data_IF_511411178219
#
_entry.id   IF_511411178219
#
_cell.length_a   1.000
_cell.length_b   1.000
_cell.length_c   1.000
_cell.angle_alpha   90.00
_cell.angle_beta   90.00
_cell.angle_gamma   90.00
#
_symmetry.space_group_name_H-M   'P 1'
#
loop_
_entity.id
_entity.type
_entity.pdbx_description
1 polymer ?
#
# COMPACT_ATOMS: atom_id res chain seq x y z
N UNK A 1 5.76 25.22 -75.91
CA UNK A 1 7.20 26.54 -75.03
C UNK A 1 7.69 26.48 -74.15
N UNK A 2 9.11 25.47 -73.81
CA UNK A 2 9.46 24.61 -74.58
C UNK A 2 8.75 22.98 -74.14
N UNK A 3 8.55 21.86 -74.80
CA UNK A 3 8.44 21.70 -76.30
C UNK A 3 10.13 21.45 -76.51
N UNK A 4 11.20 20.38 -76.63
CA UNK A 4 10.33 18.98 -76.71
C UNK A 4 11.61 17.32 -76.28
N UNK A 5 11.43 16.58 -76.60
CA UNK A 5 12.70 15.15 -76.63
C UNK A 5 13.36 15.35 -75.71
N UNK A 6 13.87 14.08 -75.05
CA UNK A 6 13.58 12.80 -75.73
C UNK A 6 13.02 11.66 -74.46
N UNK A 7 11.93 10.66 -75.78
CA UNK A 7 11.42 9.71 -74.97
C UNK A 7 12.76 8.28 -75.37
N UNK A 8 13.49 8.58 -74.14
CA UNK A 8 14.14 7.21 -73.93
C UNK A 8 13.61 6.60 -72.49
N UNK A 9 13.35 5.42 -73.15
CA UNK A 9 12.74 4.61 -71.98
C UNK A 9 14.09 4.59 -71.13
N UNK A 10 14.58 5.66 -69.81
CA UNK A 10 15.60 5.21 -68.69
C UNK A 10 15.23 3.71 -68.63
N UNK A 11 16.48 2.77 -69.10
CA UNK A 11 15.92 1.09 -68.58
C UNK A 11 15.67 1.20 -66.87
N UNK A 12 14.04 0.38 -67.38
CA UNK A 12 13.88 0.18 -65.12
C UNK A 12 14.52 -0.87 -64.98
N UNK A 13 16.06 -0.36 -64.36
CA UNK A 13 17.22 -1.24 -63.93
C UNK A 13 16.34 -2.27 -62.76
N UNK A 14 16.72 -3.18 -62.87
CA UNK A 14 16.22 -4.44 -62.33
C UNK A 14 17.21 -4.35 -60.70
N UNK A 15 18.57 -3.63 -61.18
CA UNK A 15 19.69 -3.80 -60.00
C UNK A 15 18.80 -3.64 -58.75
N UNK A 16 18.88 -3.74 -57.58
CA UNK A 16 18.62 -3.21 -56.40
C UNK A 16 19.74 -2.08 -55.49
N UNK A 17 18.66 -1.40 -55.08
CA UNK A 17 19.41 0.11 -55.25
C UNK A 17 20.45 -0.03 -53.70
N UNK A 18 22.22 0.25 -54.51
CA UNK A 18 23.46 0.32 -53.41
C UNK A 18 23.34 0.97 -52.26
N UNK A 19 22.47 0.63 -51.20
CA UNK A 19 22.77 1.10 -49.97
C UNK A 19 23.16 0.32 -48.98
N UNK A 20 24.11 0.78 -47.98
CA UNK A 20 24.21 0.28 -46.59
C UNK A 20 23.35 -0.57 -46.12
N UNK A 21 22.07 -0.02 -45.95
CA UNK A 21 20.73 -0.27 -45.55
C UNK A 21 20.12 -1.31 -46.36
N UNK A 22 19.99 -1.23 -47.76
CA UNK A 22 19.38 -1.73 -48.50
C UNK A 22 19.97 -3.43 -48.88
N UNK A 23 21.23 -3.44 -48.71
CA UNK A 23 22.21 -4.52 -49.17
C UNK A 23 22.40 -5.11 -47.96
N UNK A 24 22.35 -4.37 -46.59
CA UNK A 24 22.50 -5.09 -45.66
C UNK A 24 24.09 -5.53 -45.22
N UNK A 25 24.92 -3.93 -45.19
CA UNK A 25 25.75 -3.91 -44.79
C UNK A 25 26.39 -2.71 -44.05
N UNK A 26 25.20 -2.83 -43.05
CA UNK A 26 25.32 -1.47 -42.25
C UNK A 26 26.96 -2.19 -40.82
N UNK A 27 27.61 -1.23 -40.01
CA UNK A 27 28.68 -1.72 -39.18
C UNK A 27 27.55 -2.16 -38.17
N UNK A 28 27.85 -3.19 -38.12
CA UNK A 28 27.86 -4.31 -36.92
C UNK A 28 28.78 -4.51 -35.67
N UNK A 29 28.36 -4.79 -34.58
CA UNK A 29 29.73 -5.25 -33.60
C UNK A 29 28.78 -6.94 -33.09
N UNK A 30 29.41 -7.82 -33.66
CA UNK A 30 29.09 -9.69 -33.94
C UNK A 30 29.86 -10.08 -32.86
N UNK A 31 29.64 -10.03 -31.45
CA UNK A 31 30.73 -10.63 -30.89
C UNK A 31 30.25 -12.51 -30.55
N UNK A 32 31.54 -12.79 -31.03
CA UNK A 32 31.59 -14.40 -30.55
C UNK A 32 31.74 -14.83 -29.43
N UNK A 33 30.60 -15.25 -28.47
CA UNK A 33 30.89 -15.53 -27.44
C UNK A 33 31.66 -16.95 -27.27
N UNK A 34 32.81 -16.93 -26.72
CA UNK A 34 34.00 -17.65 -26.31
C UNK A 34 34.04 -18.79 -24.94
N UNK A 35 34.80 -19.58 -24.85
CA UNK A 35 34.74 -19.61 -23.38
C UNK A 35 35.96 -18.64 -22.87
N UNK A 36 36.64 -18.13 -23.68
CA UNK A 36 37.88 -17.30 -23.37
C UNK A 36 37.27 -15.83 -22.88
N UNK A 37 36.32 -15.34 -23.57
CA UNK A 37 35.52 -14.21 -23.72
C UNK A 37 34.76 -14.09 -22.21
N UNK A 38 33.78 -15.55 -22.03
CA UNK A 38 32.62 -14.91 -20.89
C UNK A 38 33.21 -15.97 -19.74
N UNK A 39 34.12 -16.44 -19.42
CA UNK A 39 34.82 -16.63 -18.12
C UNK A 39 35.72 -15.75 -17.54
N UNK A 40 36.22 -14.83 -17.91
CA UNK A 40 36.74 -13.85 -17.50
C UNK A 40 36.02 -12.77 -17.07
N UNK A 41 34.31 -12.47 -17.49
CA UNK A 41 33.40 -11.57 -17.23
C UNK A 41 32.34 -12.35 -15.91
N UNK A 42 32.42 -13.16 -15.98
CA UNK A 42 31.57 -14.24 -14.48
C UNK A 42 32.87 -14.33 -13.79
N UNK A 43 33.96 -14.69 -13.73
CA UNK A 43 34.48 -13.65 -12.64
C UNK A 43 34.39 -12.49 -12.32
N UNK A 44 34.39 -11.34 -13.16
CA UNK A 44 34.39 -9.85 -12.43
C UNK A 44 32.80 -9.89 -11.79
N UNK A 45 31.74 -10.26 -12.44
CA UNK A 45 30.31 -10.54 -12.01
C UNK A 45 30.29 -11.08 -10.50
N UNK A 46 31.44 -12.27 -10.39
CA UNK A 46 31.22 -12.96 -8.89
C UNK A 46 31.51 -11.88 -8.10
N UNK A 47 33.19 -11.26 -8.40
CA UNK A 47 33.81 -10.23 -7.14
C UNK A 47 33.06 -9.36 -7.20
N UNK A 48 32.33 -8.95 -7.93
CA UNK A 48 31.35 -7.33 -7.99
C UNK A 48 29.93 -7.73 -7.29
N UNK A 49 29.18 -9.15 -7.12
CA UNK A 49 27.96 -9.73 -6.16
C UNK A 49 28.96 -10.16 -5.25
N UNK A 50 29.27 -10.72 -4.71
CA UNK A 50 29.67 -11.48 -3.54
C UNK A 50 29.68 -10.69 -2.67
N UNK A 51 30.50 -9.15 -2.69
CA UNK A 51 30.65 -8.35 -1.57
C UNK A 51 29.33 -7.65 -1.42
N UNK A 52 28.37 -7.24 -2.66
CA UNK A 52 27.20 -6.88 -2.25
C UNK A 52 26.23 -7.96 -1.39
N UNK A 53 26.22 -9.18 -1.85
CA UNK A 53 25.72 -10.14 -1.11
C UNK A 53 26.05 -10.10 0.20
N UNK A 54 27.32 -10.18 0.33
CA UNK A 54 27.49 -10.07 1.83
C UNK A 54 27.11 -8.93 2.86
N UNK A 55 26.98 -7.58 2.01
CA UNK A 55 26.71 -6.56 2.59
C UNK A 55 24.94 -6.33 3.04
N UNK A 56 24.62 -6.87 1.93
CA UNK A 56 22.84 -7.04 1.90
C UNK A 56 22.40 -8.05 2.87
N UNK A 57 22.99 -8.92 2.65
CA UNK A 57 22.72 -10.24 3.73
C UNK A 57 23.35 -9.99 5.72
N UNK A 58 24.25 -9.20 5.79
CA UNK A 58 24.55 -8.50 7.03
C UNK A 58 23.98 -6.93 7.69
N UNK A 59 23.58 -6.77 6.25
CA UNK A 59 21.93 -5.50 6.99
C UNK A 59 21.00 -6.09 7.13
N UNK A 60 20.47 -7.00 6.49
CA UNK A 60 19.02 -8.00 6.36
C UNK A 60 19.38 -8.58 7.81
N UNK A 61 20.21 -9.43 8.53
CA UNK A 61 20.17 -9.93 9.74
C UNK A 61 20.48 -9.22 10.44
N UNK A 62 20.74 -7.96 10.40
CA UNK A 62 20.67 -7.28 11.83
C UNK A 62 18.99 -6.56 12.08
N UNK A 63 18.08 -6.63 11.26
CA UNK A 63 16.69 -5.56 11.42
C UNK A 63 16.22 -6.91 12.51
N UNK A 64 16.00 -6.41 13.64
CA UNK A 64 15.15 -6.95 15.14
C UNK A 64 13.26 -6.96 13.95
N UNK A 65 12.70 -8.29 14.51
CA UNK A 65 11.54 -8.36 13.81
C UNK A 65 10.65 -9.41 15.18
N UNK A 66 9.78 -8.57 15.45
CA UNK A 66 8.98 -9.30 16.59
C UNK A 66 7.46 -9.03 16.39
N UNK A 67 6.69 -11.22 15.65
CA UNK A 67 5.60 -11.13 15.30
C UNK A 67 4.83 -11.63 16.12
N UNK A 68 3.51 -11.78 16.39
CA UNK A 68 1.91 -12.20 17.11
C UNK A 68 0.93 -12.50 16.30
N UNK A 69 0.33 -13.70 16.64
CA UNK A 69 -0.34 -13.92 15.49
C UNK A 69 -2.04 -14.23 16.97
N UNK A 70 -2.84 -12.72 16.48
CA UNK A 70 -3.92 -12.57 17.53
C UNK A 70 -4.92 -12.69 17.14
N UNK A 71 -5.15 -13.99 16.07
CA UNK A 71 -6.13 -14.53 15.70
C UNK A 71 -7.37 -15.01 16.08
N UNK A 72 -7.00 -15.63 17.49
CA UNK A 72 -7.71 -16.15 18.42
C UNK A 72 -7.65 -15.99 19.88
N UNK A 73 -7.86 -14.65 19.91
CA UNK A 73 -7.39 -13.69 21.03
C UNK A 73 -8.60 -13.58 21.78
N UNK A 74 -8.42 -13.71 23.38
CA UNK A 74 -9.87 -13.88 23.88
C UNK A 74 -10.27 -12.74 24.25
N UNK A 75 -11.60 -12.59 24.46
CA UNK A 75 -12.02 -11.34 24.97
C UNK A 75 -12.03 -11.37 26.57
N UNK A 76 -11.39 -10.18 27.30
CA UNK A 76 -11.84 -9.83 28.64
C UNK A 76 -13.01 -9.86 29.14
N UNK A 77 -12.79 -10.47 30.36
CA UNK A 77 -14.10 -10.77 30.56
C UNK A 77 -15.23 -11.50 30.46
N UNK A 78 -14.65 -12.52 29.39
CA UNK A 78 -15.52 -13.82 29.33
C UNK A 78 -14.79 -14.92 29.32
N UNK A 79 -14.85 -16.25 29.87
CA UNK A 79 -13.97 -17.17 29.97
C UNK A 79 -14.44 -18.26 28.54
N UNK A 80 -13.14 -18.06 27.97
CA UNK A 80 -13.09 -19.22 26.71
C UNK A 80 -14.11 -18.82 25.47
N UNK A 81 -14.34 -17.83 25.35
CA UNK A 81 -14.29 -16.81 23.82
C UNK A 81 -13.82 -16.07 23.38
N UNK A 82 -13.50 -16.19 22.01
CA UNK A 82 -12.63 -15.48 20.87
C UNK A 82 -13.52 -14.53 20.47
N UNK A 83 -12.60 -13.40 20.54
CA UNK A 83 -13.09 -11.90 19.81
C UNK A 83 -13.92 -12.17 18.33
N UNK A 84 -13.27 -13.84 17.81
CA UNK A 84 -14.27 -13.68 16.56
C UNK A 84 -15.33 -14.28 16.63
N UNK A 85 -15.33 -15.02 17.92
CA UNK A 85 -16.88 -16.06 17.97
C UNK A 85 -17.97 -15.08 18.55
N UNK A 86 -17.44 -14.01 19.43
CA UNK A 86 -18.08 -12.66 20.07
C UNK A 86 -18.95 -12.15 19.00
N UNK A 87 -18.06 -10.91 18.21
CA UNK A 87 -18.21 -10.47 16.53
C UNK A 87 -19.43 -11.34 15.77
N UNK A 88 -19.23 -12.06 15.50
CA UNK A 88 -19.87 -13.00 14.88
C UNK A 88 -21.16 -13.38 14.98
N UNK A 89 -21.34 -13.16 17.38
CA UNK A 89 -22.49 -13.72 17.44
C UNK A 89 -23.51 -12.32 17.61
N UNK A 90 -22.56 -11.30 17.92
CA UNK A 90 -23.45 -9.99 17.81
C UNK A 90 -22.57 -8.64 16.91
N UNK A 91 -23.20 -8.22 15.95
CA UNK A 91 -21.99 -7.15 14.54
C UNK A 91 -21.92 -6.14 15.79
N UNK A 92 -22.86 -6.14 16.89
CA UNK A 92 -22.60 -4.07 17.22
C UNK A 92 -21.38 -4.29 18.58
N UNK A 93 -21.05 -5.64 19.32
CA UNK A 93 -20.15 -5.64 20.39
C UNK A 93 -18.61 -4.87 20.02
N UNK A 94 -18.32 -4.47 20.94
CA UNK A 94 -17.03 -3.99 21.01
C UNK A 94 -15.97 -5.10 22.01
N UNK A 95 -15.34 -5.79 21.17
CA UNK A 95 -14.85 -6.88 21.52
C UNK A 95 -12.83 -6.60 21.72
N UNK A 96 -12.55 -6.18 23.65
CA UNK A 96 -10.92 -5.89 23.66
C UNK A 96 -10.33 -7.32 24.07
N UNK A 97 -9.07 -7.42 23.60
CA UNK A 97 -8.22 -8.51 23.90
C UNK A 97 -6.51 -7.92 24.23
N UNK A 98 -5.86 -8.25 25.18
CA UNK A 98 -4.69 -8.71 25.94
C UNK A 98 -4.32 -9.92 25.65
N UNK A 99 -3.01 -8.83 25.03
CA UNK A 99 -1.90 -10.01 24.55
C UNK A 99 -0.67 -10.06 25.29
N UNK A 100 -0.60 -10.57 25.79
CA UNK A 100 1.21 -10.59 26.83
C UNK A 100 2.32 -10.64 26.15
N UNK A 101 3.40 -10.21 26.05
CA UNK A 101 4.79 -10.77 25.07
C UNK A 101 5.60 -10.28 25.95
N UNK A 102 6.84 -10.79 25.10
CA UNK A 102 8.44 -10.43 25.82
C UNK A 102 9.17 -10.10 24.56
N UNK A 103 9.70 -8.88 24.59
CA UNK A 103 10.88 -8.64 23.78
C UNK A 103 12.40 -9.20 24.23
N UNK A 104 12.88 -9.94 23.50
CA UNK A 104 14.32 -10.58 23.76
C UNK A 104 15.28 -9.67 23.28
N UNK A 105 15.46 -9.25 22.80
CA UNK A 105 16.31 -8.44 22.26
C UNK A 105 15.98 -6.72 22.33
N UNK A 106 16.47 -5.95 21.94
CA UNK A 106 16.68 -3.88 22.31
C UNK A 106 15.94 -4.09 20.94
N UNK A 107 15.41 -3.21 20.47
CA UNK A 107 14.77 -2.97 19.34
C UNK A 107 15.58 -1.19 19.09
N UNK A 108 16.68 -1.39 18.61
CA UNK A 108 17.44 0.13 18.68
C UNK A 108 16.67 1.10 17.29
N UNK A 109 16.35 2.42 17.62
CA UNK A 109 16.21 3.10 16.29
C UNK A 109 14.78 3.18 16.17
N UNK A 110 14.67 3.39 15.07
CA UNK A 110 13.19 3.52 14.30
C UNK A 110 12.36 2.62 14.33
N UNK A 111 11.17 2.34 15.54
CA UNK A 111 10.53 1.38 15.13
C UNK A 111 9.25 1.41 14.67
N UNK A 112 8.37 0.42 13.60
CA UNK A 112 7.33 0.69 13.33
C UNK A 112 6.20 -0.84 13.50
N UNK A 113 5.08 -0.29 13.58
CA UNK A 113 4.11 -1.77 14.29
C UNK A 113 3.40 -1.83 12.86
N UNK A 114 3.36 -2.66 12.29
CA UNK A 114 2.29 -3.69 11.20
C UNK A 114 1.19 -4.70 11.73
N UNK A 115 0.47 -3.96 10.74
CA UNK A 115 -0.18 -5.61 11.01
C UNK A 115 -0.41 -6.60 9.76
N UNK A 116 -0.60 -7.12 9.90
CA UNK A 116 -0.26 -8.46 8.93
C UNK A 116 -1.66 -9.24 8.48
N UNK A 117 -2.08 -9.22 7.05
CA UNK A 117 -3.50 -9.96 6.79
C UNK A 117 -2.64 -11.46 6.35
N UNK A 118 -3.28 -12.74 6.22
CA UNK A 118 -3.28 -13.71 5.80
C UNK A 118 -4.42 -14.38 5.03
N UNK A 119 -4.49 -14.95 4.17
CA UNK A 119 -5.62 -15.36 3.24
C UNK A 119 -6.29 -14.43 2.49
N UNK A 120 -5.89 -12.88 2.59
CA UNK A 120 -7.10 -11.88 1.75
C UNK A 120 -6.50 -11.29 0.89
N UNK A 121 -7.20 -11.72 -0.25
CA UNK A 121 -7.30 -11.64 -1.50
C UNK A 121 -6.94 -10.04 -2.06
N UNK A 122 -6.52 -8.69 -2.00
CA UNK A 122 -6.31 -7.72 -2.23
C UNK A 122 -5.80 -7.76 -3.83
N UNK A 123 -5.47 -8.44 -4.55
CA UNK A 123 -4.99 -8.40 -5.76
C UNK A 123 -6.40 -9.23 -6.55
N UNK A 124 -7.22 -9.72 -6.13
CA UNK A 124 -8.23 -10.00 -7.14
C UNK A 124 -8.90 -8.63 -7.58
N UNK A 125 -8.79 -8.82 -9.11
CA UNK A 125 -9.20 -7.88 -10.34
C UNK A 125 -10.48 -6.81 -9.63
N UNK A 126 -11.36 -7.70 -9.48
CA UNK A 126 -12.28 -6.42 -9.31
C UNK A 126 -12.30 -5.93 -7.86
N UNK A 127 -11.73 -6.46 -7.30
CA UNK A 127 -11.47 -5.86 -5.95
C UNK A 127 -10.74 -4.57 -6.33
N UNK A 128 -9.28 -4.59 -6.46
CA UNK A 128 -8.37 -3.61 -7.35
C UNK A 128 -9.14 -2.39 -7.95
N UNK A 129 -10.04 -3.18 -8.71
CA UNK A 129 -11.05 -1.90 -9.57
C UNK A 129 -11.60 -1.00 -8.60
N UNK A 130 -12.27 -1.77 -7.78
CA UNK A 130 -13.81 -1.32 -7.19
C UNK A 130 -13.08 -0.13 -5.90
N UNK A 131 -12.98 1.28 -6.67
CA UNK A 131 -12.80 2.39 -6.11
C UNK A 131 -13.15 3.85 -7.16
N UNK A 132 -13.39 4.70 -6.71
CA UNK A 132 -13.30 6.06 -7.45
C UNK A 132 -12.44 7.30 -7.25
N UNK A 133 -11.55 7.20 -8.45
CA UNK A 133 -10.70 7.93 -8.06
C UNK A 133 -10.30 9.26 -8.15
N UNK A 134 -11.73 10.14 -8.69
CA UNK A 134 -12.10 11.16 -8.76
C UNK A 134 -12.25 11.74 -7.46
N UNK A 135 -13.46 10.59 -6.80
CA UNK A 135 -13.95 10.68 -5.50
C UNK A 135 -12.70 10.63 -4.33
N UNK A 136 -11.74 10.13 -4.64
CA UNK A 136 -10.42 9.98 -3.73
C UNK A 136 -9.89 11.51 -3.67
N UNK A 137 -10.00 12.48 -4.91
CA UNK A 137 -9.21 13.56 -5.19
C UNK A 137 -10.25 14.61 -4.80
N UNK A 138 -11.52 14.53 -4.09
CA UNK A 138 -12.04 15.27 -3.40
C UNK A 138 -13.00 16.02 -4.50
N UNK A 139 -13.47 15.42 -5.68
CA UNK A 139 -14.77 15.51 -6.30
C UNK A 139 -15.25 14.89 -6.71
N UNK A 140 -16.24 15.10 -5.07
CA UNK A 140 -17.52 14.65 -5.29
C UNK A 140 -18.46 14.64 -6.12
N UNK A 141 -19.10 13.34 -6.60
CA UNK A 141 -20.48 13.13 -7.49
C UNK A 141 -21.22 12.53 -6.90
N UNK A 142 -22.49 12.78 -7.65
CA UNK A 142 -23.66 11.93 -6.89
C UNK A 142 -23.73 10.89 -7.81
N UNK A 143 -23.20 10.34 -9.03
CA UNK A 143 -22.81 8.93 -9.76
C UNK A 143 -21.61 9.30 -9.98
N UNK A 144 -21.04 8.06 -8.92
CA UNK A 144 -19.71 7.55 -8.50
C UNK A 144 -19.70 6.68 -10.06
N UNK A 145 -18.50 6.39 -10.07
CA UNK A 145 -17.77 5.50 -10.74
C UNK A 145 -18.52 3.92 -11.03
N UNK A 146 -18.67 3.50 -12.16
CA UNK A 146 -19.29 1.91 -12.43
C UNK A 146 -18.47 1.15 -11.75
N UNK A 147 -17.22 1.18 -11.21
CA UNK A 147 -16.27 0.62 -10.94
C UNK A 147 -16.43 0.12 -9.39
N UNK A 148 -16.93 1.08 -9.04
CA UNK A 148 -17.04 1.22 -7.33
C UNK A 148 -18.57 0.04 -7.39
N UNK A 149 -19.11 -0.41 -8.46
CA UNK A 149 -20.03 -1.69 -8.35
C UNK A 149 -19.60 -2.96 -7.45
N UNK A 150 -20.87 -3.31 -6.36
CA UNK A 150 -21.72 -3.26 -5.80
C UNK A 150 -22.12 -1.77 -4.81
N UNK A 151 -20.94 -1.54 -4.26
CA UNK A 151 -20.26 -0.67 -3.25
C UNK A 151 -20.48 1.10 -3.78
N UNK A 152 -21.35 1.27 -4.72
CA UNK A 152 -21.71 2.49 -5.34
C UNK A 152 -22.38 3.37 -4.34
N UNK A 153 -23.66 2.72 -3.90
CA UNK A 153 -24.65 3.38 -3.14
C UNK A 153 -25.31 2.14 -2.21
N UNK A 154 -26.13 3.00 -1.03
CA UNK A 154 -26.35 2.30 -0.05
C UNK A 154 -27.86 1.46 -0.10
N UNK A 155 -28.68 2.45 -1.19
CA UNK A 155 -29.70 1.97 -1.37
C UNK A 155 -29.79 1.31 -2.74
N UNK A 156 -30.99 0.47 -3.18
CA UNK A 156 -31.48 0.01 -4.37
C UNK A 156 -31.51 1.20 -5.41
N UNK A 157 -32.28 2.46 -5.12
CA UNK A 157 -32.84 2.98 -5.66
C UNK A 157 -31.26 4.38 -6.09
N UNK A 158 -30.35 3.89 -5.50
CA UNK A 158 -28.75 5.21 -6.15
C UNK A 158 -29.13 6.32 -5.59
N UNK A 159 -30.20 7.13 -4.55
CA UNK A 159 -30.62 8.13 -4.07
C UNK A 159 -29.33 8.22 -3.16
N UNK A 160 -28.58 7.51 -2.39
CA UNK A 160 -27.19 7.71 -1.35
C UNK A 160 -26.15 7.35 -2.23
N UNK A 161 -25.32 8.17 -2.25
CA UNK A 161 -23.57 7.92 -3.05
C UNK A 161 -22.91 7.62 -1.89
N UNK A 162 -22.07 6.44 -1.98
CA UNK A 162 -21.06 6.23 -0.93
C UNK A 162 -20.22 6.75 -1.13
N UNK A 163 -19.64 7.58 0.40
CA UNK A 163 -17.96 8.29 0.00
C UNK A 163 -17.26 7.48 1.59
N UNK A 164 -15.86 7.30 1.15
CA UNK A 164 -15.28 6.36 -0.30
C UNK A 164 -16.39 5.27 -1.02
N UNK A 165 -17.00 5.31 -2.04
CA UNK A 165 -17.25 4.14 -2.62
C UNK A 165 -15.97 2.80 -3.12
N UNK A 166 -16.74 1.80 -2.96
CA UNK A 166 -15.59 0.56 -3.61
C UNK A 166 -15.85 -0.55 -2.70
N UNK A 167 -15.24 -1.82 -3.06
CA UNK A 167 -14.95 -2.84 -2.19
C UNK A 167 -13.70 -2.28 -1.18
N UNK A 168 -12.77 -1.94 -1.65
CA UNK A 168 -11.44 -1.96 -1.11
C UNK A 168 -11.63 -0.94 0.19
N UNK A 169 -12.70 0.19 -0.10
CA UNK A 169 -12.53 1.09 0.94
C UNK A 169 -13.75 0.51 2.23
N UNK A 170 -14.76 -0.44 1.60
CA UNK A 170 -15.89 -0.86 2.33
C UNK A 170 -15.11 -2.24 3.49
N UNK A 171 -14.16 -2.15 3.12
CA UNK A 171 -13.54 -3.53 3.73
C UNK A 171 -11.99 -2.95 4.44
N UNK A 172 -12.31 -1.96 5.39
CA UNK A 172 -10.91 -1.27 5.72
C UNK A 172 -10.76 -2.01 7.37
N UNK A 173 -9.56 -2.16 7.30
CA UNK A 173 -9.05 -2.64 8.19
C UNK A 173 -9.25 -1.59 10.01
N UNK A 174 -10.24 -2.06 10.84
CA UNK A 174 -10.72 -1.58 11.84
C UNK A 174 -10.40 -2.23 13.12
N UNK A 175 -9.34 -2.32 13.17
CA UNK A 175 -8.67 -2.82 15.00
C UNK A 175 -7.98 -1.52 15.68
N UNK A 176 -8.01 -1.48 16.31
CA UNK A 176 -7.15 -0.72 17.36
C UNK A 176 -6.21 -1.37 18.11
N UNK A 177 -4.91 -0.54 17.76
CA UNK A 177 -3.64 -1.40 19.19
C UNK A 177 -3.42 -0.04 19.80
N UNK A 178 -3.51 -0.63 21.17
CA UNK A 178 -2.75 0.38 22.43
C UNK A 178 -1.61 -0.79 22.92
N UNK A 179 -0.02 -0.14 23.19
CA UNK A 179 0.75 -0.67 23.71
C UNK A 179 1.66 -0.07 24.83
N UNK A 180 2.00 -1.03 25.60
CA UNK A 180 2.05 -0.20 26.87
C UNK A 180 3.65 -1.56 27.44
N UNK A 181 4.24 -0.82 28.09
CA UNK A 181 5.88 -1.35 28.66
C UNK A 181 5.48 -1.01 30.08
N UNK A 182 5.48 -2.86 30.34
CA UNK A 182 5.47 -3.01 32.37
C UNK A 182 6.57 -1.59 32.81
N UNK A 183 7.55 -1.47 32.50
CA UNK A 183 8.38 -0.78 32.75
C UNK A 183 8.48 0.42 32.60
N UNK A 184 8.28 0.96 31.36
CA UNK A 184 8.03 2.31 30.69
C UNK A 184 7.01 3.15 30.90
N UNK A 185 5.15 2.02 31.08
CA UNK A 185 4.69 2.75 30.82
C UNK A 185 3.83 2.40 29.25
N UNK A 186 2.99 3.50 28.69
CA UNK A 186 2.11 3.59 27.69
C UNK A 186 3.36 4.02 26.38
N UNK A 187 3.04 3.04 25.44
CA UNK A 187 4.50 3.25 24.32
C UNK A 187 3.24 4.72 23.25
N UNK A 188 3.80 5.33 22.91
CA UNK A 188 3.45 6.53 21.93
C UNK A 188 3.41 6.21 20.67
N UNK A 189 1.91 5.67 20.38
CA UNK A 189 1.81 5.62 19.09
C UNK A 189 1.39 6.40 17.57
N UNK A 190 2.39 7.31 16.80
CA UNK A 190 1.87 7.73 15.96
C UNK A 190 0.86 7.58 14.82
N UNK A 191 -0.72 8.18 14.42
CA UNK A 191 -0.83 7.74 13.28
C UNK A 191 -0.62 8.79 12.44
N UNK A 192 0.17 9.53 12.44
CA UNK A 192 0.66 10.26 11.02
C UNK A 192 1.87 9.61 10.69
N UNK A 193 2.35 10.02 9.47
CA UNK A 193 3.66 9.87 8.57
C UNK A 193 3.59 9.05 8.05
N UNK A 194 2.68 8.21 8.33
CA UNK A 194 2.37 6.27 7.65
C UNK A 194 2.60 6.34 6.53
N UNK A 195 1.89 7.40 5.67
CA UNK A 195 1.24 7.34 4.69
C UNK A 195 2.52 7.78 3.95
N UNK A 196 2.69 7.46 2.52
CA UNK A 196 3.60 7.99 1.98
C UNK A 196 3.14 9.85 1.50
N UNK A 197 4.29 10.29 1.37
CA UNK A 197 4.21 11.82 1.37
C UNK A 197 3.49 11.97 -0.27
N UNK A 198 3.57 11.57 -1.03
CA UNK A 198 3.04 11.31 -2.53
C UNK A 198 1.67 11.05 -2.26
N UNK A 199 0.99 10.42 -2.04
CA UNK A 199 -0.45 9.78 -1.44
C UNK A 199 -0.82 10.78 -1.25
N UNK A 200 -0.57 11.33 -0.10
CA UNK A 200 -1.19 12.31 1.04
C UNK A 200 -1.04 13.28 -0.10
N UNK A 201 -0.27 14.26 -0.55
CA UNK A 201 -0.50 15.43 -1.36
C UNK A 201 -1.34 15.44 -2.53
N UNK A 202 -1.23 14.45 -3.30
CA UNK A 202 -1.17 14.32 -4.51
C UNK A 202 -2.88 12.98 -5.08
N UNK A 203 -2.74 12.27 -4.64
CA UNK A 203 -3.50 11.12 -4.74
C UNK A 203 -4.80 11.25 -3.61
N UNK A 204 -5.10 11.90 -2.68
CA UNK A 204 -5.91 12.19 -1.99
C UNK A 204 -6.26 13.39 -1.24
N UNK A 205 -7.01 14.08 -1.54
CA UNK A 205 -7.67 15.26 -1.29
C UNK A 205 -9.06 14.85 -0.81
N UNK A 206 -9.16 15.94 0.28
CA UNK A 206 -10.50 16.29 1.08
C UNK A 206 -10.80 17.11 0.12
N UNK A 207 -12.48 16.97 -0.41
CA UNK A 207 -13.23 18.34 -1.03
C UNK A 207 -12.91 20.06 0.04
N UNK A 208 -13.27 20.79 -0.54
CA UNK A 208 -13.17 22.29 -0.14
C UNK A 208 -13.82 22.53 1.16
N UNK A 209 -13.73 22.76 2.25
CA UNK A 209 -14.65 23.65 3.21
C UNK A 209 -14.86 22.32 4.01
N UNK A 210 -16.06 22.50 4.80
CA UNK A 210 -16.16 21.43 5.80
C UNK A 210 -16.28 20.55 5.70
N UNK A 211 -15.73 19.45 5.93
CA UNK A 211 -15.97 17.39 5.58
C UNK A 211 -17.50 17.34 5.64
N UNK A 212 -17.63 17.93 6.78
CA UNK A 212 -19.41 17.22 7.11
C UNK A 212 -20.84 18.10 6.10
N UNK A 213 -20.49 18.90 6.06
CA UNK A 213 -20.66 19.73 5.24
C UNK A 213 -21.00 19.42 3.47
N UNK A 214 -19.46 18.90 3.11
CA UNK A 214 -19.02 18.30 1.55
C UNK A 214 -19.84 16.98 1.68
N UNK A 215 -19.93 16.27 2.86
CA UNK A 215 -20.68 14.72 2.57
C UNK A 215 -21.67 14.74 2.86
N UNK A 216 -22.70 15.58 3.14
CA UNK A 216 -23.82 15.65 3.30
C UNK A 216 -24.65 14.91 3.09
N UNK A 217 -24.97 14.82 1.50
CA UNK A 217 -25.53 14.00 0.52
C UNK A 217 -24.78 12.58 0.33
N UNK A 218 -23.67 11.94 1.11
CA UNK A 218 -23.32 11.17 1.48
C UNK A 218 -23.31 10.13 2.23
N UNK A 219 -23.35 8.81 1.93
CA UNK A 219 -23.36 7.75 3.27
C UNK A 219 -22.10 7.34 3.10
N UNK A 220 -21.70 6.96 4.40
CA UNK A 220 -20.55 5.70 4.94
C UNK A 220 -20.67 4.50 4.45
N UNK A 221 -19.39 4.01 3.82
CA UNK A 221 -19.66 2.47 3.76
C UNK A 221 -20.44 1.62 4.90
N UNK A 222 -20.98 0.70 3.77
CA UNK A 222 -22.13 -0.31 4.80
C UNK A 222 -21.46 -0.81 6.32
N UNK A 223 -19.87 -1.66 6.02
CA UNK A 223 -19.39 -2.86 6.83
C UNK A 223 -18.84 -1.29 8.06
N UNK A 224 -18.51 -0.01 7.91
CA UNK A 224 -17.82 1.34 8.60
C UNK A 224 -19.08 1.39 9.40
N UNK A 225 -18.35 1.62 10.85
CA UNK A 225 -19.38 2.04 12.26
C UNK A 225 -19.28 3.45 12.57
N UNK A 226 -17.63 4.39 11.91
CA UNK A 226 -17.15 5.61 11.66
C UNK A 226 -17.67 6.57 10.79
N UNK A 227 -18.01 7.71 10.79
CA UNK A 227 -17.88 8.40 9.77
C UNK A 227 -17.04 8.80 8.56
N UNK A 228 -16.85 8.82 7.70
CA UNK A 228 -15.43 9.32 6.92
C UNK A 228 -14.11 10.89 7.54
N UNK A 229 -15.56 11.79 8.33
CA UNK A 229 -14.64 12.79 9.34
C UNK A 229 -14.12 12.86 10.57
N UNK A 230 -14.84 11.22 11.00
CA UNK A 230 -14.08 10.54 12.25
C UNK A 230 -13.41 9.87 12.53
N UNK A 231 -12.34 9.28 11.44
CA UNK A 231 -11.69 8.57 11.84
C UNK A 231 -10.36 8.70 13.04
N UNK A 232 -10.01 10.00 12.84
CA UNK A 232 -8.99 10.91 13.86
C UNK A 232 -9.84 11.84 14.61
N UNK A 233 -10.27 11.33 16.09
CA UNK A 233 -10.83 12.45 16.93
C UNK A 233 -9.43 13.10 17.38
N UNK A 234 -8.56 13.56 17.18
CA UNK A 234 -7.31 13.88 17.61
C UNK A 234 -6.79 14.95 16.80
N UNK A 235 -6.97 14.15 15.74
CA UNK A 235 -6.04 15.30 14.63
C UNK A 235 -6.96 15.65 13.46
N UNK A 236 -7.56 16.75 13.62
CA UNK A 236 -8.54 17.31 12.35
C UNK A 236 -7.84 17.16 10.57
N UNK A 237 -6.47 17.25 10.69
CA UNK A 237 -6.12 17.36 9.59
C UNK A 237 -5.81 15.93 8.70
N UNK A 238 -6.27 14.78 9.84
CA UNK A 238 -6.09 13.38 9.38
C UNK A 238 -7.70 12.46 9.40
N UNK A 239 -8.72 13.21 9.35
CA UNK A 239 -9.76 13.23 8.28
C UNK A 239 -9.87 13.55 6.93
N UNK A 240 -11.24 12.50 6.61
CA UNK A 240 -11.46 12.80 4.95
C UNK A 240 -10.67 11.60 4.09
N UNK A 241 -10.54 11.89 3.46
CA UNK A 241 -9.80 11.15 2.45
C UNK A 241 -8.48 10.94 2.45
N UNK A 242 -7.97 12.25 3.29
CA UNK A 242 -6.32 12.23 3.94
C UNK A 242 -6.34 11.20 4.83
N UNK A 243 -7.13 10.69 5.62
CA UNK A 243 -7.11 9.71 6.66
C UNK A 243 -5.79 8.96 6.56
N UNK A 244 -4.85 8.73 7.28
CA UNK A 244 -3.44 8.29 6.93
C UNK A 244 -3.64 6.58 6.99
N UNK A 245 -4.36 6.26 7.86
CA UNK A 245 -5.10 4.42 8.20
C UNK A 245 -5.66 4.03 6.91
N UNK A 246 -6.28 5.30 5.93
CA UNK A 246 -7.44 4.87 4.97
C UNK A 246 -6.08 5.06 3.40
N UNK A 247 -5.94 5.78 3.47
CA UNK A 247 -4.03 6.00 2.81
C UNK A 247 -3.77 4.81 2.55
N UNK A 248 -3.47 4.34 3.60
CA UNK A 248 -2.41 2.77 3.36
C UNK A 248 -3.32 1.71 3.02
N UNK A 249 -4.52 1.45 3.70
CA UNK A 249 -4.98 0.33 3.52
C UNK A 249 -5.67 0.41 1.86
N UNK A 250 -6.02 1.42 1.07
CA UNK A 250 -6.47 1.86 -0.22
C UNK A 250 -5.20 1.54 -1.32
N UNK A 251 -4.07 1.36 -0.60
CA UNK A 251 -3.16 0.26 -1.57
C UNK A 251 -2.75 -0.88 -1.91
N UNK A 252 -3.43 -1.37 -2.60
CA UNK A 252 -3.77 -2.93 -2.55
C UNK A 252 -2.59 -4.01 -2.52
N UNK A 253 -2.39 -4.65 -1.73
CA UNK A 253 -1.38 -5.56 -1.91
C UNK A 253 -1.48 -6.90 -3.03
N UNK A 254 0.02 -7.24 -3.37
CA UNK A 254 0.21 -8.09 -4.27
C UNK A 254 -0.33 -9.00 -4.10
N UNK A 255 0.29 -9.78 -2.95
CA UNK A 255 -0.09 -11.16 -2.91
C UNK A 255 -1.26 -11.12 -1.43
N UNK A 256 -1.43 -12.29 -1.03
CA UNK A 256 -2.89 -12.67 -0.02
C UNK A 256 -2.12 -12.51 1.29
N UNK A 257 -1.27 -12.40 1.50
CA UNK A 257 -0.43 -12.08 2.97
C UNK A 257 0.70 -10.61 2.91
N UNK A 258 0.32 -9.70 3.43
CA UNK A 258 0.82 -8.96 3.31
C UNK A 258 0.67 -8.43 4.70
N UNK A 259 1.46 -6.92 5.09
CA UNK A 259 1.34 -6.28 6.06
C UNK A 259 1.30 -4.59 5.80
N UNK A 260 0.89 -4.18 6.17
CA UNK A 260 0.42 -2.76 6.24
C UNK A 260 1.17 -1.83 7.44
N UNK A 261 1.69 -0.81 7.04
CA UNK A 261 2.30 0.02 8.01
C UNK A 261 1.26 0.61 9.43
N UNK A 262 0.79 0.34 10.51
CA UNK A 262 -0.01 1.03 11.32
C UNK A 262 -0.05 2.24 12.17
N UNK A 263 0.98 2.44 12.73
CA UNK A 263 2.15 2.75 13.49
C UNK A 263 3.47 3.45 13.81
N UNK A 264 3.85 4.27 13.14
CA UNK A 264 5.02 4.37 14.12
C UNK A 264 5.56 4.64 15.54
N UNK A 265 6.48 4.82 16.22
CA UNK A 265 6.34 5.10 17.78
C UNK A 265 7.05 6.38 17.85
N UNK A 266 6.75 7.30 18.94
CA UNK A 266 7.51 8.52 19.13
C UNK A 266 8.42 8.22 20.00
N UNK A 267 9.31 8.59 18.75
CA UNK A 267 10.81 8.72 19.47
C UNK A 267 11.33 9.96 20.27
N UNK A 268 10.59 10.89 20.33
CA UNK A 268 10.55 12.26 20.32
C UNK A 268 10.58 12.08 22.34
N UNK A 269 9.80 11.12 22.62
CA UNK A 269 9.35 10.88 24.16
C UNK A 269 10.92 10.31 25.01
N UNK A 270 11.19 11.20 25.34
CA UNK A 270 12.42 10.76 26.52
C UNK A 270 12.54 8.87 26.97
N UNK A 271 11.40 8.00 27.21
CA UNK A 271 11.24 7.03 27.29
C UNK A 271 11.71 5.44 26.50
N UNK A 272 11.47 6.62 24.95
CA UNK A 272 11.81 5.39 23.69
C UNK A 272 12.61 6.30 23.07
N UNK A 273 13.82 7.37 23.14
CA UNK A 273 14.61 7.87 22.35
C UNK A 273 15.18 7.01 21.50
N UNK A 274 15.69 5.98 22.06
CA UNK A 274 16.49 5.02 21.34
C UNK A 274 16.46 3.46 20.61
N UNK A 275 14.65 3.20 20.72
CA UNK A 275 14.30 2.48 20.43
C UNK A 275 13.18 1.86 21.64
N UNK A 276 12.71 0.43 21.28
CA UNK A 276 12.12 0.09 22.49
C UNK A 276 12.52 -1.37 22.82
N UNK A 277 13.25 -0.93 24.28
CA UNK A 277 13.67 -1.67 25.16
C UNK A 277 13.23 -3.16 25.58
N UNK A 278 13.93 -4.37 25.19
CA UNK A 278 13.94 -5.79 25.93
C UNK A 278 12.61 -5.69 27.28
N UNK A 279 11.79 -6.77 27.44
CA UNK A 279 11.11 -6.77 28.52
C UNK A 279 9.85 -6.87 28.07
N UNK A 280 8.52 -6.99 29.34
CA UNK A 280 7.75 -7.69 29.27
C UNK A 280 6.64 -6.24 28.46
N UNK A 281 5.70 -6.54 27.93
CA UNK A 281 4.50 -6.05 26.75
C UNK A 281 3.54 -6.03 26.97
N UNK A 282 2.60 -5.30 26.77
CA UNK A 282 0.99 -5.73 26.57
C UNK A 282 0.41 -4.88 25.40
#
# INVERSE_FOLDING_TARGET
MPDTVDGGDIPKSKRPSDSAFKQQRLPAWQPVLTAGTVLPAFFVIGIAFIPVGVALLYFSNAITEFVYDYTKCLQVGSQNLTCAEVLSAKEAEDCTCIVNFTLEKDFVGKVYMYYGLTNYYQNHRRYVKSRDDDQLLGRLSRTPSSDCAPFAYTDENQLHPIAPCGAIANSLFSDTFELTSHERGTVPLLRTEIAWPSDRKIKFRNPEGDLREALRDFSRPRDWRKELWELDLDNKDNNGFQNEDLIVWMRTAALPSFRKLHRRIDHEHQKFETGLPKGNYT
#
